data_IF_397473493960
#
_entry.id   IF_397473493960
#
_cell.length_a   1.000
_cell.length_b   1.000
_cell.length_c   1.000
_cell.angle_alpha   90.00
_cell.angle_beta   90.00
_cell.angle_gamma   90.00
#
_symmetry.space_group_name_H-M   'P 1'
#
loop_
_entity.id
_entity.type
_entity.pdbx_description
1 polymer ?
#
# COMPACT_ATOMS: atom_id res chain seq x y z
N UNK A 1 20.58 0.94 1.86
CA UNK A 1 19.60 0.26 2.69
C UNK A 1 18.97 -0.99 1.87
N UNK A 2 18.87 -1.99 3.06
CA UNK A 2 18.60 -3.14 2.20
C UNK A 2 16.82 -2.94 2.32
N UNK A 3 16.42 -3.36 0.72
CA UNK A 3 15.08 -3.21 0.74
C UNK A 3 14.29 -4.18 1.57
N UNK A 4 13.26 -3.69 2.62
CA UNK A 4 12.48 -4.22 3.69
C UNK A 4 11.48 -5.19 2.93
N UNK A 5 11.42 -5.30 1.74
CA UNK A 5 10.47 -5.96 0.58
C UNK A 5 10.44 -7.18 0.92
N UNK A 6 10.92 -8.07 1.18
CA UNK A 6 10.64 -9.62 1.12
C UNK A 6 9.67 -9.92 1.62
N UNK A 7 9.23 -9.58 2.91
CA UNK A 7 8.50 -9.94 4.08
C UNK A 7 7.17 -10.67 3.41
N UNK A 8 6.86 -11.54 3.72
CA UNK A 8 5.69 -11.92 3.18
C UNK A 8 4.69 -11.34 4.25
N UNK A 9 3.09 -10.67 3.81
CA UNK A 9 2.59 -10.09 4.54
C UNK A 9 2.60 -8.87 5.11
N UNK A 10 3.47 -8.30 4.34
CA UNK A 10 3.82 -6.86 4.12
C UNK A 10 2.47 -5.74 4.54
N UNK A 11 1.40 -6.25 3.03
CA UNK A 11 0.27 -5.95 3.32
C UNK A 11 -0.89 -6.21 4.70
N UNK A 12 -0.50 -7.57 5.25
CA UNK A 12 -1.41 -8.10 6.12
C UNK A 12 -0.69 -7.17 7.29
N UNK A 13 0.36 -6.80 7.80
CA UNK A 13 1.10 -6.26 8.75
C UNK A 13 0.39 -4.40 8.42
N UNK A 14 0.30 -4.16 7.43
CA UNK A 14 -0.23 -2.62 7.02
C UNK A 14 -1.91 -2.50 7.68
N UNK A 15 -2.35 -3.93 7.16
CA UNK A 15 -4.24 -3.71 7.48
C UNK A 15 -4.17 -3.88 9.04
N UNK A 16 -3.06 -4.81 9.30
CA UNK A 16 -3.14 -5.18 11.27
C UNK A 16 -3.06 -3.42 12.09
N UNK A 17 -1.82 -2.76 11.78
CA UNK A 17 -1.21 -1.93 12.09
C UNK A 17 -2.12 -0.79 11.57
N UNK A 18 -3.09 -0.82 10.42
CA UNK A 18 -4.70 0.05 10.23
C UNK A 18 -5.60 0.07 11.52
N UNK A 19 -5.92 -1.13 11.40
CA UNK A 19 -6.59 -1.51 12.45
C UNK A 19 -6.64 -1.06 14.00
N UNK A 20 -5.46 -1.06 14.35
CA UNK A 20 -4.93 -1.02 15.42
C UNK A 20 -4.96 0.58 15.71
N UNK A 21 -4.24 0.99 14.43
CA UNK A 21 -4.72 2.72 14.77
C UNK A 21 -5.41 3.52 14.52
N UNK A 22 -6.96 2.67 13.81
CA UNK A 22 -8.44 3.40 13.58
C UNK A 22 -8.92 3.11 15.17
N UNK A 23 -8.38 2.11 16.05
CA UNK A 23 -8.82 1.75 17.43
C UNK A 23 -8.26 2.79 18.46
N UNK A 24 -7.44 2.90 18.42
CA UNK A 24 -6.19 3.75 18.92
C UNK A 24 -6.90 5.30 19.11
N UNK A 25 -7.44 6.13 17.98
CA UNK A 25 -7.94 6.70 17.20
C UNK A 25 -9.52 6.89 16.99
N UNK A 26 -10.03 6.41 18.03
CA UNK A 26 -11.78 6.52 17.93
C UNK A 26 -12.01 7.85 18.62
N UNK A 27 -12.76 8.52 17.07
CA UNK A 27 -13.21 9.92 16.75
C UNK A 27 -12.85 10.43 16.04
N UNK A 28 -11.50 10.07 14.79
CA UNK A 28 -10.93 10.86 13.80
C UNK A 28 -11.94 10.16 12.67
N UNK A 29 -12.49 10.90 11.65
CA UNK A 29 -13.34 10.58 10.46
C UNK A 29 -12.66 9.65 9.56
N UNK A 30 -10.55 9.91 9.97
CA UNK A 30 -10.22 8.63 8.73
C UNK A 30 -9.99 7.25 9.55
N UNK A 31 -9.64 7.21 10.98
CA UNK A 31 -10.48 6.37 11.88
C UNK A 31 -11.66 5.11 11.82
N UNK A 32 -12.87 5.75 11.05
CA UNK A 32 -14.33 5.64 10.63
C UNK A 32 -14.21 5.03 9.52
N UNK A 33 -13.52 5.70 8.27
CA UNK A 33 -13.32 5.49 7.28
C UNK A 33 -12.39 4.04 6.93
N UNK A 34 -11.17 4.12 7.79
CA UNK A 34 -10.45 2.75 7.67
C UNK A 34 -11.45 1.78 8.14
N UNK A 35 -12.09 1.76 9.39
CA UNK A 35 -12.91 0.85 9.94
C UNK A 35 -13.94 0.13 8.82
N UNK A 36 -14.50 1.15 8.61
CA UNK A 36 -16.04 1.04 7.07
C UNK A 36 -15.13 -0.01 6.19
N UNK A 37 -13.65 -0.11 6.09
CA UNK A 37 -13.31 -0.15 4.83
C UNK A 37 -12.67 -1.46 4.94
N UNK A 38 -12.00 -1.63 5.83
CA UNK A 38 -11.05 -2.87 6.07
C UNK A 38 -11.98 -4.18 5.13
N UNK A 39 -13.26 -5.16 5.71
CA UNK A 39 -13.96 -5.67 5.68
C UNK A 39 -13.92 -6.04 4.30
N UNK A 40 -13.84 -4.86 3.85
CA UNK A 40 -13.99 -5.27 2.06
C UNK A 40 -13.07 -5.15 1.61
N UNK A 41 -11.47 -4.99 2.09
CA UNK A 41 -10.64 -5.10 1.36
C UNK A 41 -10.19 -6.26 0.96
N UNK A 42 -9.71 -6.75 0.13
CA UNK A 42 -9.14 -8.10 -0.67
C UNK A 42 -7.52 -7.84 -0.95
N UNK A 43 -6.97 -9.24 -0.29
CA UNK A 43 -5.21 -8.93 -0.25
C UNK A 43 -4.78 -9.44 -1.42
N UNK A 44 -4.79 -8.77 -2.57
CA UNK A 44 -3.42 -8.80 -3.53
C UNK A 44 -2.45 -8.41 -3.44
N UNK A 45 -1.10 -8.52 -3.98
CA UNK A 45 0.11 -8.51 -4.63
C UNK A 45 0.45 -7.31 -5.18
N UNK A 46 -0.97 -7.04 -5.92
CA UNK A 46 -0.59 -5.86 -6.87
C UNK A 46 -1.52 -4.42 -6.32
N UNK A 47 -1.54 -3.13 -6.01
CA UNK A 47 -1.79 -2.06 -5.88
C UNK A 47 -1.52 -0.78 -6.65
N UNK A 48 -3.05 0.21 -6.85
CA UNK A 48 -2.94 1.38 -7.18
C UNK A 48 -2.51 2.05 -5.75
N UNK A 49 -1.74 3.26 -6.17
CA UNK A 49 -1.55 3.99 -4.70
C UNK A 49 -2.78 4.68 -4.22
N UNK A 50 -4.32 4.53 -5.49
CA UNK A 50 -5.44 4.83 -5.26
C UNK A 50 -6.09 3.98 -4.22
N UNK A 51 -6.08 2.57 -5.08
CA UNK A 51 -6.66 1.34 -3.72
C UNK A 51 -5.57 1.17 -2.66
N UNK A 52 -4.35 2.14 -2.36
CA UNK A 52 -3.52 1.62 -0.83
C UNK A 52 -3.92 3.35 -0.22
N UNK A 53 -4.44 4.23 -0.78
CA UNK A 53 -4.53 5.92 -0.01
C UNK A 53 -5.65 5.68 1.10
N UNK A 54 -7.19 4.84 1.47
CA UNK A 54 -7.12 4.90 2.50
C UNK A 54 -6.68 4.18 3.69
N UNK A 55 -5.41 3.11 2.84
CA UNK A 55 -4.10 2.54 4.48
C UNK A 55 -3.43 3.91 4.56
N UNK A 56 -3.52 5.09 3.92
CA UNK A 56 -2.29 6.05 3.90
C UNK A 56 -1.78 6.40 5.51
N UNK A 57 -3.03 7.00 6.51
CA UNK A 57 -2.54 7.36 7.88
C UNK A 57 -1.81 6.76 8.46
N UNK A 58 -1.71 5.03 7.94
CA UNK A 58 -0.71 4.28 8.62
C UNK A 58 0.68 3.98 7.75
N UNK A 59 0.17 3.97 6.41
CA UNK A 59 2.10 3.72 5.59
C UNK A 59 2.51 4.74 5.59
N UNK A 60 2.02 6.10 5.88
CA UNK A 60 2.81 7.46 6.31
C UNK A 60 3.67 6.81 7.44
N UNK A 61 3.15 6.53 8.75
CA UNK A 61 3.81 5.65 9.71
C UNK A 61 4.74 4.77 9.25
N UNK A 62 4.71 4.04 8.27
CA UNK A 62 5.18 2.99 8.27
C UNK A 62 6.90 3.39 7.46
N UNK A 63 6.51 4.54 6.20
CA UNK A 63 7.15 4.65 5.13
C UNK A 63 8.29 6.47 5.67
N UNK A 64 7.61 7.12 6.36
CA UNK A 64 7.80 8.18 6.70
C UNK A 64 8.13 8.20 8.78
N UNK A 65 9.11 8.59 9.26
CA UNK A 65 8.97 8.33 10.69
C UNK A 65 8.34 9.48 11.45
N UNK A 66 7.30 9.44 10.70
CA UNK A 66 6.35 10.92 11.20
C UNK A 66 5.32 10.19 12.18
N UNK A 67 4.85 10.10 13.98
CA UNK A 67 4.12 9.34 14.58
C UNK A 67 2.68 10.27 14.37
N UNK A 68 2.94 11.03 13.55
CA UNK A 68 1.56 11.70 13.66
C UNK A 68 0.95 11.52 12.09
N UNK A 69 -0.33 11.05 11.66
CA UNK A 69 -0.87 11.41 10.23
C UNK A 69 -0.92 12.71 9.97
N UNK A 70 0.16 13.05 8.71
CA UNK A 70 -0.23 14.35 8.45
C UNK A 70 -1.29 14.55 7.13
N UNK A 71 -1.85 15.87 7.17
CA UNK A 71 -3.20 16.15 6.52
C UNK A 71 -3.47 15.54 4.56
N UNK A 72 -4.52 14.84 4.88
CA UNK A 72 -5.10 14.26 3.61
C UNK A 72 -4.07 14.64 2.61
N UNK A 73 -3.44 13.50 2.55
CA UNK A 73 -2.07 13.38 1.48
C UNK A 73 -2.93 12.26 0.57
N UNK A 74 -3.01 13.01 -0.74
CA UNK A 74 -3.21 13.11 -2.06
C UNK A 74 -2.72 11.51 -2.10
N UNK A 75 -3.72 10.59 -3.14
CA UNK A 75 -3.06 9.18 -3.55
C UNK A 75 -1.26 9.80 -4.48
N UNK A 76 -1.65 11.01 -5.04
CA UNK A 76 -0.24 11.14 -5.89
C UNK A 76 1.00 10.99 -5.13
N UNK A 77 1.02 11.63 -3.60
CA UNK A 77 1.96 11.88 -2.46
C UNK A 77 1.83 10.08 -2.19
N UNK A 78 1.06 9.44 -1.75
CA UNK A 78 1.58 8.07 -1.49
C UNK A 78 2.62 7.40 -2.83
N UNK A 79 1.61 7.35 -3.84
CA UNK A 79 2.88 7.10 -5.20
C UNK A 79 4.11 7.86 -5.01
N UNK A 80 4.61 9.00 -4.62
CA UNK A 80 5.68 8.65 -4.35
C UNK A 80 6.58 8.71 -3.49
N UNK A 81 5.73 8.29 -2.10
CA UNK A 81 6.26 7.74 -0.93
C UNK A 81 6.63 5.93 -1.04
N UNK A 82 5.98 5.54 -2.41
CA UNK A 82 5.79 4.09 -2.61
C UNK A 82 7.25 3.75 -3.02
N UNK A 83 7.40 4.90 -4.58
CA UNK A 83 8.50 4.60 -5.26
C UNK A 83 9.47 5.05 -4.68
N UNK A 84 9.80 6.39 -3.57
CA UNK A 84 10.77 6.85 -2.50
C UNK A 84 11.52 5.61 -1.69
N UNK A 85 10.52 4.22 -1.59
CA UNK A 85 10.29 3.30 -0.46
C UNK A 85 11.09 2.03 -1.24
N UNK A 86 11.23 2.42 -2.69
CA UNK A 86 12.08 1.16 -3.16
C UNK A 86 10.91 -0.17 -3.73
N UNK A 87 9.64 0.03 -3.39
CA UNK A 87 8.59 -0.83 -4.29
C UNK A 87 8.71 -1.01 -5.62
N UNK A 88 8.98 -2.10 -6.20
CA UNK A 88 8.81 -2.44 -7.42
C UNK A 88 7.30 -1.91 -8.14
N UNK A 89 7.50 -1.39 -9.26
CA UNK A 89 6.17 -0.85 -9.74
C UNK A 89 6.30 -0.75 -11.12
N UNK A 90 5.11 -1.01 -11.58
CA UNK A 90 4.81 -0.80 -13.22
C UNK A 90 3.85 -0.16 -13.70
N UNK A 91 3.80 0.53 -14.89
CA UNK A 91 2.78 1.70 -15.43
C UNK A 91 2.46 0.37 -16.74
N UNK A 92 0.61 0.23 -16.33
CA UNK A 92 0.13 -0.49 -16.97
C UNK A 92 -1.43 0.38 -17.03
N UNK A 93 -1.95 0.60 -18.57
CA UNK A 93 -3.18 1.11 -18.55
C UNK A 93 -3.60 2.87 -18.44
N UNK A 94 -1.84 3.70 -17.86
CA UNK A 94 -1.92 4.82 -17.65
C UNK A 94 -1.80 4.85 -15.80
N UNK A 95 -2.13 3.59 -15.00
CA UNK A 95 -2.67 3.56 -13.98
C UNK A 95 -0.89 2.89 -13.63
N UNK A 96 -0.41 3.20 -12.40
CA UNK A 96 1.23 2.80 -11.50
C UNK A 96 0.52 1.53 -10.48
N UNK A 97 0.98 0.47 -10.74
CA UNK A 97 0.65 -0.71 -9.75
C UNK A 97 1.86 -0.85 -8.93
N UNK A 98 2.05 -1.04 -8.08
CA UNK A 98 2.71 -1.32 -6.41
C UNK A 98 2.51 -3.04 -6.68
N UNK A 99 3.82 -3.54 -6.56
CA UNK A 99 3.78 -4.94 -5.94
C UNK A 99 4.41 -4.78 -4.39
N UNK A 100 3.69 -4.72 -3.59
CA UNK A 100 3.60 -4.89 -2.13
C UNK A 100 3.75 -6.37 -1.38
N UNK A 101 3.69 -7.48 -2.27
CA UNK A 101 4.04 -8.59 -1.90
C UNK A 101 5.01 -9.74 -2.97
N UNK A 102 5.98 -10.66 -2.39
CA UNK A 102 6.70 -11.09 -3.01
C UNK A 102 7.90 -10.22 -3.76
N UNK A 103 8.35 -9.19 -3.09
CA UNK A 103 8.85 -8.34 -4.36
C UNK A 103 10.07 -9.15 -4.86
N UNK A 104 11.00 -9.78 -4.77
CA UNK A 104 11.96 -10.39 -5.23
C UNK A 104 11.50 -11.20 -6.82
N UNK A 105 10.19 -11.73 -6.47
CA UNK A 105 9.21 -12.46 -7.75
C UNK A 105 9.09 -11.16 -8.93
N UNK A 106 8.62 -10.32 -8.16
CA UNK A 106 8.21 -9.22 -9.08
C UNK A 106 9.29 -8.63 -9.85
N UNK A 107 10.10 -8.37 -8.83
CA UNK A 107 11.67 -7.39 -9.76
C UNK A 107 12.09 -8.53 -11.23
N UNK A 108 11.84 -9.84 -11.09
CA UNK A 108 12.59 -10.51 -11.63
C UNK A 108 11.36 -11.01 -12.84
N UNK A 109 10.50 -10.60 -12.84
CA UNK A 109 9.21 -10.57 -13.89
C UNK A 109 8.92 -9.34 -14.67
N UNK A 110 8.83 -9.97 -16.09
CA UNK A 110 8.32 -9.26 -17.13
C UNK A 110 7.48 -8.36 -17.07
N UNK A 111 7.04 -7.38 -18.38
CA UNK A 111 5.91 -7.08 -18.24
C UNK A 111 4.50 -7.38 -18.53
N UNK A 112 4.52 -8.75 -19.32
CA UNK A 112 3.73 -9.60 -19.82
C UNK A 112 2.91 -10.68 -18.60
N UNK A 113 4.12 -10.49 -17.40
CA UNK A 113 3.57 -11.54 -16.49
C UNK A 113 2.93 -10.76 -15.43
N UNK A 114 2.98 -9.45 -15.17
CA UNK A 114 2.37 -8.36 -14.66
C UNK A 114 1.02 -7.93 -14.61
N UNK A 115 1.25 -7.60 -16.91
CA UNK A 115 -0.05 -7.27 -17.13
C UNK A 115 -1.25 -8.50 -16.84
N UNK A 116 -0.84 -9.93 -16.89
CA UNK A 116 -1.68 -11.20 -16.85
C UNK A 116 -2.28 -11.17 -15.31
N UNK A 117 -1.77 -11.28 -14.85
CA UNK A 117 -1.74 -10.97 -12.84
C UNK A 117 -2.90 -9.36 -12.82
N UNK A 118 -2.52 -8.37 -13.08
CA UNK A 118 -3.57 -7.04 -13.34
C UNK A 118 -4.71 -7.51 -14.01
N UNK A 119 -4.65 -8.34 -14.73
CA UNK A 119 -5.98 -8.61 -15.43
C UNK A 119 -7.29 -9.73 -14.68
N UNK A 120 -6.41 -11.05 -14.18
CA UNK A 120 -6.51 -11.56 -13.11
C UNK A 120 -6.75 -13.41 -15.08
N UNK A 121 -6.23 -12.78 -15.99
CA UNK A 121 -5.78 -13.92 -16.71
C UNK A 121 -4.46 -14.67 -16.81
#
# INVERSE_FOLDING_TARGET
>A
MKASGNQPGMVARWIATAAQWADDHTGLADAAAIKAWLPHWQSRDLYTAEELAPLFPVLAIAFTDERTPPPKKSAKRLEFELKFGGLPYRKIDRKIYFAVARLHYWKAMGDAFWLKEIRGE
#
